data_IF_585804247963
#
_entry.id   IF_585804247963
#
_cell.length_a   1.000
_cell.length_b   1.000
_cell.length_c   1.000
_cell.angle_alpha   90.00
_cell.angle_beta   90.00
_cell.angle_gamma   90.00
#
_symmetry.space_group_name_H-M   'P 1'
#
loop_
_entity.id
_entity.type
_entity.pdbx_description
1 polymer ?
#
# COMPACT_ATOMS: atom_id res chain seq x y z
N UNK A 1 2.14 -6.15 -1.41
CA UNK A 1 2.57 -6.83 -2.97
C UNK A 1 3.40 -5.97 -3.84
N UNK A 2 2.17 -5.49 -4.77
CA UNK A 2 2.68 -4.85 -5.81
C UNK A 2 3.76 -3.66 -5.77
N UNK A 3 3.77 -2.73 -4.59
CA UNK A 3 4.91 -2.21 -4.10
C UNK A 3 5.96 -2.28 -3.72
N UNK A 4 5.96 -3.92 -3.01
CA UNK A 4 7.25 -4.20 -2.84
C UNK A 4 7.88 -4.59 -3.89
N UNK A 5 7.55 -5.14 -5.19
CA UNK A 5 8.72 -5.46 -6.12
C UNK A 5 8.93 -4.04 -6.77
N UNK A 6 8.10 -3.02 -7.08
CA UNK A 6 8.48 -1.50 -7.02
C UNK A 6 9.65 -1.13 -6.60
N UNK A 7 9.48 -0.93 -5.10
CA UNK A 7 10.46 -0.49 -4.17
C UNK A 7 11.79 -1.47 -4.78
N UNK A 8 12.13 -2.45 -4.79
CA UNK A 8 12.89 -3.31 -4.65
C UNK A 8 13.46 -3.10 -6.39
N UNK A 9 12.76 -3.30 -7.58
CA UNK A 9 13.24 -2.52 -8.83
C UNK A 9 13.52 -1.15 -8.95
N UNK A 10 13.12 -0.21 -8.20
CA UNK A 10 13.47 0.98 -7.89
C UNK A 10 14.71 1.67 -7.45
N UNK A 11 15.02 0.29 -6.54
CA UNK A 11 16.61 0.60 -5.55
C UNK A 11 17.29 -0.28 -6.52
N UNK A 12 16.86 -0.84 -7.62
CA UNK A 12 17.73 -1.76 -8.19
C UNK A 12 18.59 -2.67 -7.41
N UNK A 13 17.59 -3.10 -6.15
CA UNK A 13 18.40 -4.47 -5.56
C UNK A 13 18.65 -5.65 -5.73
N UNK A 14 19.88 -5.98 -5.80
CA UNK A 14 20.11 -7.81 -6.54
C UNK A 14 19.57 -8.35 -5.86
N UNK A 15 19.04 -9.27 -6.98
CA UNK A 15 17.87 -10.69 -6.87
C UNK A 15 18.44 -11.38 -5.60
N UNK A 16 19.59 -11.88 -5.37
CA UNK A 16 19.92 -12.51 -4.26
C UNK A 16 19.35 -11.58 -2.47
N UNK A 17 18.82 -10.61 -2.53
CA UNK A 17 18.74 -9.83 -1.48
C UNK A 17 17.21 -9.89 -1.83
N UNK A 18 16.18 -9.99 -2.34
CA UNK A 18 15.18 -10.00 -2.49
C UNK A 18 14.30 -11.13 -1.44
N UNK A 19 14.59 -11.99 -1.43
CA UNK A 19 14.08 -12.96 -0.15
C UNK A 19 14.15 -12.37 1.20
N UNK A 20 15.43 -11.65 1.05
CA UNK A 20 15.82 -11.75 2.66
C UNK A 20 15.06 -10.02 2.96
N UNK A 21 14.93 -9.53 2.32
CA UNK A 21 14.33 -7.94 2.44
C UNK A 21 12.82 -8.24 2.29
N UNK A 22 12.17 -9.31 1.73
CA UNK A 22 11.21 -9.67 1.37
C UNK A 22 10.18 -10.17 2.88
N UNK A 23 11.33 -10.88 3.50
CA UNK A 23 11.55 -11.70 5.19
C UNK A 23 11.24 -10.34 5.98
N UNK A 24 12.13 -9.56 5.98
CA UNK A 24 12.27 -8.65 6.85
C UNK A 24 10.89 -7.58 6.96
N UNK A 25 10.71 -7.06 5.62
CA UNK A 25 9.45 -5.99 5.14
C UNK A 25 7.86 -6.86 5.88
N UNK A 26 7.95 -8.69 5.35
CA UNK A 26 6.78 -8.69 5.71
C UNK A 26 6.76 -8.95 7.44
N UNK A 27 7.97 -9.03 8.21
CA UNK A 27 8.04 -9.23 9.77
C UNK A 27 7.29 -7.91 10.26
N UNK A 28 8.07 -7.07 9.83
CA UNK A 28 7.56 -5.19 9.71
C UNK A 28 6.51 -5.26 9.82
N UNK A 29 5.81 -5.49 8.64
CA UNK A 29 4.16 -5.21 7.87
C UNK A 29 3.39 -5.68 9.01
N UNK A 30 3.45 -6.94 9.78
CA UNK A 30 2.49 -7.21 10.65
C UNK A 30 3.17 -6.76 12.10
N UNK A 31 3.90 -6.56 12.18
CA UNK A 31 4.00 -5.81 13.58
C UNK A 31 3.44 -4.48 13.41
N UNK A 32 4.05 -3.33 12.17
CA UNK A 32 2.90 -2.35 12.01
C UNK A 32 1.29 -2.52 12.02
N UNK A 33 1.05 -3.68 11.20
CA UNK A 33 -0.32 -4.28 11.13
C UNK A 33 -1.16 -4.42 12.30
N UNK A 34 -0.10 -5.11 13.17
CA UNK A 34 -0.57 -5.34 14.95
C UNK A 34 -0.63 -3.99 15.69
N UNK A 35 -0.34 -3.12 15.72
CA UNK A 35 -0.11 -1.74 16.30
C UNK A 35 -1.39 -1.16 15.54
N UNK A 36 -1.03 -0.90 14.14
CA UNK A 36 -2.25 0.00 13.87
C UNK A 36 -3.56 -0.52 13.96
N UNK A 37 -3.87 -1.54 13.43
CA UNK A 37 -5.49 -2.22 14.32
C UNK A 37 -5.64 -2.40 15.70
N UNK A 38 -4.77 -2.63 16.30
CA UNK A 38 -5.22 -2.74 17.88
C UNK A 38 -5.54 -0.85 17.84
N UNK A 39 -4.75 0.20 17.78
CA UNK A 39 -5.25 1.64 17.49
C UNK A 39 -6.32 1.78 16.96
N UNK A 40 -6.59 1.76 15.75
CA UNK A 40 -7.75 1.59 14.83
C UNK A 40 -9.54 0.75 15.64
N UNK A 41 -8.83 -0.15 16.24
CA UNK A 41 -9.72 -1.02 16.68
C UNK A 41 -10.28 -0.04 18.38
N UNK A 42 -9.47 0.49 18.82
CA UNK A 42 -9.73 1.56 20.24
C UNK A 42 -10.44 2.98 19.24
N UNK A 43 -10.12 3.18 18.69
CA UNK A 43 -10.92 4.40 17.96
C UNK A 43 -12.07 4.39 17.19
N UNK A 44 -11.94 3.37 16.68
CA UNK A 44 -13.44 2.75 15.84
C UNK A 44 -14.64 3.01 17.32
N UNK A 45 -14.35 2.17 18.90
CA UNK A 45 -15.02 1.43 19.61
C UNK A 45 -15.38 3.14 20.38
N UNK A 46 -14.42 3.93 20.27
CA UNK A 46 -14.48 5.08 20.86
C UNK A 46 -15.33 6.33 19.93
N UNK A 47 -15.63 6.14 18.89
CA UNK A 47 -16.32 7.43 18.44
C UNK A 47 -16.61 6.67 16.88
N UNK A 48 -18.00 7.14 16.64
CA UNK A 48 -18.96 6.46 15.21
C UNK A 48 -18.28 7.52 14.75
N UNK A 49 -17.59 8.91 14.72
CA UNK A 49 -17.41 9.66 13.30
C UNK A 49 -16.26 9.09 13.06
N UNK A 50 -14.96 8.11 13.59
CA UNK A 50 -14.12 7.77 12.87
C UNK A 50 -14.56 6.96 11.59
N UNK A 51 -15.75 6.61 11.50
CA UNK A 51 -16.37 6.46 9.87
C UNK A 51 -16.35 7.11 9.18
N UNK A 52 -16.70 8.26 9.32
CA UNK A 52 -16.76 9.68 8.33
C UNK A 52 -15.45 10.16 7.96
N UNK A 53 -14.60 10.28 8.90
CA UNK A 53 -12.83 10.70 8.85
C UNK A 53 -12.43 9.33 7.68
N UNK A 54 -12.21 7.95 7.96
CA UNK A 54 -12.03 6.85 7.27
C UNK A 54 -12.73 7.07 5.89
N UNK A 55 -13.96 7.06 5.81
CA UNK A 55 -14.60 7.76 4.56
C UNK A 55 -14.04 8.54 3.64
N UNK A 56 -14.00 9.81 4.21
CA UNK A 56 -13.56 11.07 3.51
C UNK A 56 -11.81 10.57 3.33
N UNK A 57 -11.30 10.02 3.98
CA UNK A 57 -9.44 9.66 3.88
C UNK A 57 -9.95 8.28 2.32
N UNK A 58 -10.54 7.73 2.24
CA UNK A 58 -10.77 6.70 1.49
C UNK A 58 -11.28 7.02 0.33
N UNK A 59 -12.17 8.40 0.03
CA UNK A 59 -12.49 8.97 -0.99
C UNK A 59 -11.26 9.29 -1.41
N UNK A 60 -10.35 10.41 -0.50
CA UNK A 60 -9.60 11.21 -1.05
C UNK A 60 -8.38 10.95 -1.47
N UNK A 61 -8.26 9.34 -1.08
CA UNK A 61 -6.86 8.91 -1.69
C UNK A 61 -7.50 8.00 -3.19
N UNK A 62 -8.76 7.25 -3.23
CA UNK A 62 -9.00 7.00 -4.01
C UNK A 62 -9.30 7.89 -5.28
N UNK A 63 -9.57 9.06 -5.18
CA UNK A 63 -9.47 9.93 -6.29
C UNK A 63 -8.16 10.75 -6.51
N UNK A 64 -6.96 10.62 -5.88
CA UNK A 64 -5.86 10.72 -5.80
C UNK A 64 -5.19 9.79 -6.74
N UNK A 65 -5.34 8.26 -6.67
CA UNK A 65 -4.76 7.30 -7.32
C UNK A 65 -5.55 6.87 -8.53
N UNK A 66 -6.57 7.87 -8.62
CA UNK A 66 -7.72 7.93 -10.09
C UNK A 66 -7.02 9.04 -10.95
N UNK A 67 -6.56 9.79 -9.97
CA UNK A 67 -5.71 10.75 -11.44
C UNK A 67 -4.25 10.38 -11.49
N UNK A 68 -3.80 10.17 -11.00
CA UNK A 68 -2.05 9.98 -11.01
C UNK A 68 -1.93 8.02 -11.52
N UNK A 69 -3.29 7.41 -11.97
CA UNK A 69 -3.03 5.99 -12.13
C UNK A 69 -1.76 5.80 -12.93
N UNK A 70 -1.52 6.10 -13.90
CA UNK A 70 -0.36 6.14 -15.04
C UNK A 70 1.04 6.63 -14.93
N UNK A 71 1.09 7.08 -13.59
CA UNK A 71 2.65 7.43 -12.87
C UNK A 71 2.95 6.90 -11.84
N UNK A 72 4.47 6.28 -12.38
CA UNK A 72 4.80 6.13 -11.39
C UNK A 72 6.16 6.20 -10.08
N UNK A 73 5.37 5.87 -8.74
CA UNK A 73 6.61 6.58 -7.46
C UNK A 73 7.37 6.98 -7.59
N UNK A 74 8.48 7.96 -7.93
CA UNK A 74 9.43 8.02 -7.44
C UNK A 74 10.31 7.67 -6.01
N UNK A 75 11.36 7.14 -5.89
CA UNK A 75 11.50 6.83 -4.39
C UNK A 75 12.27 8.03 -3.62
N UNK A 76 12.27 9.51 -4.09
CA UNK A 76 12.40 10.67 -3.82
C UNK A 76 11.26 11.32 -3.07
N UNK A 77 10.08 10.27 -3.49
CA UNK A 77 8.48 11.15 -3.03
C UNK A 77 8.50 10.44 -1.95
N UNK A 78 8.89 10.14 -1.16
CA UNK A 78 8.68 9.10 0.50
C UNK A 78 9.73 10.28 1.02
N UNK A 79 9.16 11.18 1.50
CA UNK A 79 9.68 12.17 2.41
C UNK A 79 10.32 11.89 3.38
N UNK A 80 10.11 10.57 4.06
CA UNK A 80 11.15 10.29 4.69
C UNK A 80 12.44 9.58 4.62
N UNK A 81 12.29 8.90 3.56
CA UNK A 81 13.65 8.51 2.56
C UNK A 81 14.56 9.87 2.29
N UNK A 82 13.43 10.84 1.68
CA UNK A 82 14.25 12.28 1.63
C UNK A 82 15.16 13.39 2.36
N UNK A 83 14.33 13.01 3.48
CA UNK A 83 14.85 13.34 5.32
C UNK A 83 16.37 12.34 5.84
N UNK A 84 15.92 10.88 5.44
CA UNK A 84 17.26 10.49 6.21
C UNK A 84 17.92 10.66 4.92
N UNK A 85 18.22 10.67 3.79
CA UNK A 85 19.07 10.71 2.89
C UNK A 85 20.07 12.18 3.26
N UNK A 86 19.03 12.86 3.27
CA UNK A 86 19.97 14.64 4.03
C UNK A 86 20.72 14.40 5.21
N UNK A 87 19.90 13.59 6.18
CA UNK A 87 20.40 13.47 7.57
C UNK A 87 21.45 12.61 7.98
N UNK A 88 21.59 11.39 7.02
CA UNK A 88 22.65 10.07 7.04
C UNK A 88 23.60 10.20 6.54
N UNK A 89 24.88 10.00 6.63
CA UNK A 89 25.83 9.70 5.96
C UNK A 89 25.87 8.45 5.46
N UNK A 90 25.60 8.20 3.94
CA UNK A 90 24.74 7.08 3.21
C UNK A 90 26.44 6.66 2.19
N UNK A 91 26.29 5.36 1.98
CA UNK A 91 27.15 4.80 0.84
C UNK A 91 26.00 4.25 0.01
N UNK A 92 26.67 4.52 -1.33
CA UNK A 92 25.76 4.47 -2.75
C UNK A 92 26.10 2.51 -2.98
N UNK A 93 27.09 1.77 -2.85
CA UNK A 93 27.03 0.85 -2.99
C UNK A 93 26.63 -0.01 -1.91
N UNK A 94 25.67 -1.37 -2.16
CA UNK A 94 25.41 -2.55 -1.58
C UNK A 94 26.43 -3.04 -0.84
N UNK A 95 26.88 -3.11 0.53
CA UNK A 95 27.79 -4.45 1.03
C UNK A 95 26.94 -5.19 1.74
N UNK A 96 26.34 -6.10 0.85
CA UNK A 96 25.33 -7.20 1.38
C UNK A 96 24.51 -7.10 2.09
N UNK A 97 24.00 -7.80 3.02
CA UNK A 97 22.72 -7.67 3.48
C UNK A 97 22.64 -7.11 5.20
N UNK A 98 24.38 -6.11 5.34
CA UNK A 98 24.14 -4.99 6.20
C UNK A 98 23.92 -4.21 6.29
N UNK A 99 23.07 -4.03 6.92
CA UNK A 99 22.29 -2.74 7.41
C UNK A 99 22.92 -1.25 7.31
N UNK A 100 24.38 -1.47 8.13
CA UNK A 100 25.05 -0.77 8.22
C UNK A 100 26.33 -0.99 8.63
N UNK A 101 27.37 0.22 7.65
CA UNK A 101 28.94 -0.40 7.75
C UNK A 101 29.42 0.85 8.45
N UNK A 102 31.03 0.09 9.09
CA UNK A 102 31.59 1.35 9.51
C UNK A 102 32.59 1.94 8.70
N UNK A 103 33.10 2.77 8.20
CA UNK A 103 34.22 3.29 7.29
C UNK A 103 35.02 4.22 8.09
N UNK A 104 36.33 4.26 8.50
CA UNK A 104 37.42 4.75 9.12
C UNK A 104 36.64 5.82 10.64
N UNK A 105 35.93 4.55 11.30
CA UNK A 105 35.23 4.92 12.68
C UNK A 105 34.12 5.78 12.91
N UNK A 106 33.36 6.20 11.41
CA UNK A 106 31.99 6.92 11.43
C UNK A 106 31.28 5.00 10.78
N UNK A 107 29.97 5.72 11.42
CA UNK A 107 28.88 4.39 10.95
C UNK A 107 28.41 5.20 9.96
N UNK A 108 27.95 4.60 8.73
CA UNK A 108 27.34 4.98 7.08
C UNK A 108 26.21 3.53 7.25
N UNK A 109 24.84 4.31 6.68
CA UNK A 109 24.00 3.74 6.28
C UNK A 109 23.94 2.81 4.74
N UNK A 110 24.06 1.82 4.84
CA UNK A 110 23.83 0.92 3.12
C UNK A 110 22.64 1.07 2.76
N UNK A 111 22.34 1.10 1.14
CA UNK A 111 21.34 0.95 0.61
C UNK A 111 19.71 0.27 1.13
N UNK A 112 20.40 -1.29 1.69
CA UNK A 112 19.57 -2.05 1.99
C UNK A 112 18.74 -1.59 3.22
N UNK A 113 19.46 -0.34 4.48
CA UNK A 113 18.67 0.17 5.06
C UNK A 113 17.86 1.13 4.69
N UNK A 114 18.09 1.71 3.84
CA UNK A 114 17.03 2.38 3.01
C UNK A 114 15.92 2.10 2.14
N UNK A 115 15.99 0.50 1.52
CA UNK A 115 15.00 -0.29 0.99
C UNK A 115 14.34 -0.50 2.51
N UNK A 116 14.52 -1.28 3.51
CA UNK A 116 13.93 -1.72 4.44
C UNK A 116 12.89 -0.60 5.49
N UNK A 117 13.14 0.64 5.20
CA UNK A 117 12.51 2.17 5.67
C UNK A 117 11.58 2.27 4.76
N UNK A 118 12.06 1.97 3.28
CA UNK A 118 11.02 2.54 2.54
C UNK A 118 9.82 1.57 2.66
N UNK A 119 10.08 0.30 2.42
CA UNK A 119 8.85 -1.31 2.48
C UNK A 119 8.36 -0.98 3.71
N UNK A 120 9.08 -0.06 4.73
CA UNK A 120 8.16 0.14 6.14
C UNK A 120 7.43 1.30 5.95
N UNK A 121 7.69 2.60 5.58
CA UNK A 121 6.95 3.67 5.57
C UNK A 121 5.79 3.32 4.22
N UNK A 122 6.27 2.60 3.48
CA UNK A 122 5.09 2.53 2.27
C UNK A 122 3.92 1.54 2.82
N UNK A 123 4.28 0.23 3.45
CA UNK A 123 3.38 -0.77 4.21
C UNK A 123 2.43 0.25 5.19
N UNK A 124 2.93 1.00 6.00
CA UNK A 124 2.46 2.61 6.74
C UNK A 124 1.17 3.29 5.99
N UNK A 125 1.52 3.76 5.13
CA UNK A 125 0.82 4.62 3.85
C UNK A 125 0.11 3.49 3.53
N UNK A 126 0.36 2.27 3.12
CA UNK A 126 -1.16 1.44 2.85
C UNK A 126 -1.81 1.03 4.40
N UNK A 127 -1.48 1.02 5.39
CA UNK A 127 -2.34 0.52 6.75
C UNK A 127 -3.55 1.57 6.40
N UNK A 128 -3.37 2.86 6.25
CA UNK A 128 -4.26 4.43 6.34
C UNK A 128 -5.50 3.75 5.04
N UNK A 129 -5.22 2.98 3.96
CA UNK A 129 -6.52 2.88 3.32
C UNK A 129 -7.13 1.13 3.79
N UNK A 130 -6.23 0.19 3.90
CA UNK A 130 -6.61 -1.30 3.92
C UNK A 130 -6.72 -1.11 5.63
N UNK A 131 -7.04 -0.27 6.80
CA UNK A 131 -7.05 -0.72 7.94
C UNK A 131 -8.78 -0.20 8.05
N UNK A 132 -9.08 0.95 7.64
CA UNK A 132 -10.47 1.33 7.25
C UNK A 132 -11.73 0.67 6.29
N UNK A 133 -11.21 -0.01 5.33
CA UNK A 133 -11.74 -0.48 4.53
C UNK A 133 -12.02 -2.41 5.40
N UNK A 134 -10.71 -2.38 6.18
CA UNK A 134 -11.51 -3.86 6.52
C UNK A 134 -12.37 -3.86 7.58
N UNK A 135 -12.09 -2.61 8.41
CA UNK A 135 -13.09 -2.14 9.75
C UNK A 135 -14.51 -2.28 8.97
N UNK A 136 -14.65 -1.13 7.84
CA UNK A 136 -16.31 -1.09 7.11
C UNK A 136 -17.02 -2.61 6.65
N UNK A 137 -15.86 -3.60 6.50
CA UNK A 137 -16.55 -4.64 6.66
C UNK A 137 -17.38 -6.27 7.96
N UNK A 138 -15.78 -5.87 8.44
CA UNK A 138 -15.94 -6.36 10.16
C UNK A 138 -15.37 -5.79 10.99
N UNK A 139 -15.74 -5.46 12.13
CA UNK A 139 -15.40 -5.01 13.25
C UNK A 139 -14.42 -6.11 14.40
N UNK A 140 -14.45 -7.57 14.01
CA UNK A 140 -13.62 -7.94 14.68
C UNK A 140 -11.97 -7.90 14.71
N UNK A 141 -11.22 -7.24 15.25
CA UNK A 141 -9.81 -7.11 15.51
C UNK A 141 -9.17 -8.34 14.95
N UNK A 142 -9.71 -9.18 15.52
CA UNK A 142 -8.78 -10.72 15.55
C UNK A 142 -8.95 -11.43 14.00
N UNK A 143 -10.13 -11.20 13.60
CA UNK A 143 -10.05 -11.34 11.97
C UNK A 143 -9.66 -10.64 11.27
N UNK A 144 -9.45 -9.29 11.37
CA UNK A 144 -8.92 -8.41 10.58
C UNK A 144 -7.08 -8.49 10.91
N UNK A 145 -6.46 -8.76 12.19
CA UNK A 145 -5.47 -8.92 12.08
C UNK A 145 -4.84 -10.44 11.25
N UNK A 146 -5.97 -11.63 11.58
CA UNK A 146 -5.31 -12.96 10.69
C UNK A 146 -5.71 -12.98 9.28
N UNK A 147 -6.56 -11.99 8.54
CA UNK A 147 -6.64 -12.04 7.66
C UNK A 147 -5.48 -11.44 6.55
N UNK A 148 -5.11 -10.59 7.63
CA UNK A 148 -4.24 -9.61 7.43
C UNK A 148 -2.90 -10.27 7.20
N UNK A 149 -2.59 -10.97 8.37
CA UNK A 149 -1.41 -11.90 8.58
C UNK A 149 -1.16 -13.19 7.61
N UNK A 150 -2.05 -13.36 7.06
CA UNK A 150 -2.31 -15.01 6.05
C UNK A 150 -2.53 -14.26 4.85
N UNK A 151 -2.56 -12.78 4.55
CA UNK A 151 -1.94 -12.36 3.30
C UNK A 151 -0.51 -12.18 2.89
N UNK A 152 0.22 -11.99 4.23
CA UNK A 152 1.55 -11.63 3.98
C UNK A 152 2.37 -12.72 4.18
N UNK A 153 1.69 -13.73 4.84
CA UNK A 153 2.49 -14.79 4.95
C UNK A 153 2.33 -15.77 3.31
N UNK A 154 1.51 -15.02 2.48
CA UNK A 154 2.13 -15.73 1.30
C UNK A 154 2.95 -15.10 0.17
N UNK A 155 3.46 -14.41 0.81
CA UNK A 155 4.42 -13.33 0.27
C UNK A 155 5.19 -14.12 -0.45
N UNK A 156 6.22 -14.95 -0.07
CA UNK A 156 7.21 -15.38 -0.62
C UNK A 156 6.89 -16.14 -1.83
N UNK A 157 6.01 -17.19 -1.95
CA UNK A 157 5.51 -17.48 -2.94
C UNK A 157 4.77 -16.84 -3.73
N UNK A 158 4.11 -16.08 -3.78
CA UNK A 158 3.00 -15.02 -4.62
C UNK A 158 4.09 -13.91 -5.47
N UNK A 159 5.48 -13.43 -4.41
CA UNK A 159 6.20 -12.82 -5.01
C UNK A 159 6.85 -13.31 -6.46
N UNK A 160 6.95 -14.48 -6.52
CA UNK A 160 7.51 -15.21 -7.86
C UNK A 160 6.59 -15.17 -9.21
N UNK A 161 5.49 -15.29 -9.00
CA UNK A 161 4.03 -15.56 -9.46
C UNK A 161 3.70 -14.30 -9.94
N UNK A 162 3.39 -13.26 -9.12
CA UNK A 162 3.53 -11.97 -8.89
C UNK A 162 4.15 -10.92 -9.82
N UNK A 163 6.09 -11.42 -10.21
CA UNK A 163 6.59 -10.69 -10.69
C UNK A 163 6.31 -10.89 -12.05
N UNK A 164 6.16 -11.77 -12.75
CA UNK A 164 5.68 -11.57 -14.20
C UNK A 164 3.88 -11.79 -14.44
N UNK A 165 3.21 -11.82 -13.67
CA UNK A 165 2.17 -11.34 -13.22
C UNK A 165 2.04 -9.64 -13.80
N UNK A 166 2.47 -9.06 -12.88
CA UNK A 166 2.82 -7.40 -12.17
C UNK A 166 3.16 -6.52 -14.00
N UNK A 167 3.74 -7.06 -14.37
CA UNK A 167 4.16 -6.21 -15.96
C UNK A 167 2.90 -6.16 -16.74
N UNK A 168 1.80 -6.85 -16.40
CA UNK A 168 0.38 -7.17 -17.77
C UNK A 168 -0.73 -6.55 -16.55
N UNK A 169 -0.68 -6.06 -15.34
CA UNK A 169 -1.56 -5.55 -14.64
C UNK A 169 -2.04 -3.93 -14.50
N UNK A 170 -2.16 -3.37 -15.56
CA UNK A 170 -2.14 -2.35 -16.25
C UNK A 170 -3.05 -1.66 -15.75
N UNK A 171 -4.44 -1.91 -15.44
CA UNK A 171 -5.25 -1.19 -14.59
C UNK A 171 -5.59 -1.60 -13.30
N UNK A 172 -4.64 -1.86 -12.90
CA UNK A 172 -4.66 -2.83 -11.03
C UNK A 172 -5.27 -0.84 -10.59
N UNK A 173 -4.20 -0.36 -10.49
CA UNK A 173 -4.33 0.84 -9.30
C UNK A 173 -6.28 1.77 -9.70
N UNK A 174 -6.11 1.70 -11.31
CA UNK A 174 -7.67 2.28 -11.63
C UNK A 174 -8.61 1.64 -10.65
N UNK A 175 -8.35 -0.06 -10.97
CA UNK A 175 -9.14 -0.99 -10.00
C UNK A 175 -9.39 -0.50 -8.33
N UNK A 176 -8.31 -0.21 -8.12
CA UNK A 176 -8.00 -0.34 -6.88
C UNK A 176 -8.51 1.31 -6.35
N UNK A 177 -8.68 2.20 -7.15
CA UNK A 177 -9.36 3.77 -6.82
C UNK A 177 -10.81 3.49 -6.63
N UNK A 178 -11.33 3.02 -7.74
CA UNK A 178 -13.19 2.86 -7.53
C UNK A 178 -12.96 1.52 -5.88
N UNK A 179 -12.71 1.01 -5.87
CA UNK A 179 -12.73 -0.13 -4.92
C UNK A 179 -12.29 0.85 -3.39
N UNK A 180 -11.85 2.03 -3.61
CA UNK A 180 -11.14 2.45 -2.41
C UNK A 180 -12.35 3.85 -2.03
N UNK A 181 -12.94 4.11 -3.07
CA UNK A 181 -14.26 5.20 -3.12
C UNK A 181 -14.90 4.51 -2.97
N UNK A 182 -15.75 3.62 -3.28
CA UNK A 182 -16.99 2.53 -3.34
C UNK A 182 -16.56 2.17 -1.94
N UNK A 183 -15.70 2.06 -0.91
CA UNK A 183 -15.43 1.86 0.52
C UNK A 183 -15.63 3.07 1.51
N UNK A 184 -15.11 3.97 1.17
CA UNK A 184 -15.37 5.16 1.60
C UNK A 184 -16.65 5.96 1.62
N UNK A 185 -17.44 5.39 0.48
CA UNK A 185 -18.92 5.79 0.61
C UNK A 185 -19.69 5.07 1.52
N UNK A 186 -18.99 3.30 1.08
CA UNK A 186 -19.67 2.41 2.55
C UNK A 186 -20.05 3.14 4.21
N UNK A 187 -18.16 3.29 4.29
CA UNK A 187 -18.22 4.02 5.84
C UNK A 187 -18.65 5.17 6.03
N UNK A 188 -19.14 6.12 4.85
CA UNK A 188 -19.41 7.44 5.43
C UNK A 188 -20.99 6.99 5.51
N UNK A 189 -21.83 5.93 4.30
CA UNK A 189 -23.08 5.71 4.79
C UNK A 189 -23.46 4.76 5.95
N UNK A 190 -22.48 4.24 6.93
CA UNK A 190 -21.96 3.67 7.62
C UNK A 190 -22.25 4.55 9.38
N UNK A 191 -22.00 5.77 9.36
CA UNK A 191 -22.25 6.55 9.70
C UNK A 191 -23.33 7.32 9.81
N UNK A 192 -23.87 7.57 8.61
CA UNK A 192 -25.15 8.58 8.49
C UNK A 192 -26.36 7.74 8.95
N UNK A 193 -26.27 6.32 9.04
CA UNK A 193 -26.89 5.56 9.30
C UNK A 193 -26.74 5.86 10.69
N UNK A 194 -26.24 5.35 11.42
CA UNK A 194 -25.97 5.98 13.03
C UNK A 194 -26.69 6.94 13.48
N UNK A 195 -26.33 8.13 12.83
CA UNK A 195 -26.73 9.50 13.12
C UNK A 195 -28.29 9.78 12.67
N UNK A 196 -28.72 9.10 11.49
CA UNK A 196 -29.89 8.66 10.96
C UNK A 196 -30.67 7.65 10.94
N UNK A 197 -31.27 6.94 11.37
CA UNK A 197 -32.17 5.75 11.46
C UNK A 197 -32.57 5.15 10.00
N UNK A 198 -33.10 6.22 8.95
CA UNK A 198 -33.72 6.30 7.91
C UNK A 198 -33.06 5.76 6.56
N UNK A 199 -31.33 5.54 6.73
CA UNK A 199 -30.68 5.26 5.79
C UNK A 199 -30.53 3.82 5.90
N UNK A 200 -30.28 3.31 4.48
CA UNK A 200 -30.32 1.43 4.39
C UNK A 200 -28.76 1.42 4.62
N UNK A 201 -28.68 0.30 5.52
CA UNK A 201 -27.24 -0.17 5.63
C UNK A 201 -27.06 -1.26 4.26
N UNK A 202 -25.75 -1.04 3.84
CA UNK A 202 -25.44 -1.90 2.57
C UNK A 202 -24.91 -2.74 3.09
N UNK A 203 -25.63 -4.14 2.80
CA UNK A 203 -24.90 -5.48 3.43
C UNK A 203 -23.65 -6.04 2.95
N UNK A 204 -22.99 -6.98 3.16
CA UNK A 204 -21.06 -7.08 3.21
C UNK A 204 -21.45 -7.75 2.27
N UNK A 205 -22.73 -8.94 1.56
CA UNK A 205 -22.90 -9.70 0.45
C UNK A 205 -22.59 -8.94 -0.72
N UNK A 206 -22.98 -7.65 -0.64
CA UNK A 206 -23.47 -6.87 -1.64
C UNK A 206 -22.27 -6.40 -2.21
N UNK A 207 -21.74 -5.34 -1.15
CA UNK A 207 -19.67 -5.14 -0.95
C UNK A 207 -19.01 -5.94 -1.47
N UNK A 208 -19.27 -7.10 -1.01
CA UNK A 208 -17.86 -7.89 -1.43
C UNK A 208 -18.37 -8.80 -2.93
N UNK A 209 -19.72 -8.88 -3.39
CA UNK A 209 -19.78 -8.86 -5.12
C UNK A 209 -19.63 -7.42 -5.64
N UNK A 210 -19.29 -6.48 -5.18
CA UNK A 210 -19.07 -5.24 -6.53
C UNK A 210 -17.51 -5.21 -6.16
N UNK A 211 -17.16 -5.97 -5.04
CA UNK A 211 -15.33 -5.41 -5.13
C UNK A 211 -14.84 -6.30 -5.83
N UNK A 212 -15.27 -7.97 -5.65
CA UNK A 212 -14.89 -8.89 -6.55
C UNK A 212 -15.09 -8.72 -8.28
N UNK A 213 -16.33 -7.93 -8.43
CA UNK A 213 -16.63 -7.31 -10.31
C UNK A 213 -15.60 -6.33 -10.52
N UNK A 214 -15.21 -4.95 -9.88
CA UNK A 214 -14.26 -4.76 -9.98
C UNK A 214 -12.87 -5.44 -9.96
N UNK A 215 -12.11 -6.14 -9.22
CA UNK A 215 -11.11 -7.04 -9.25
C UNK A 215 -11.29 -7.60 -11.09
N UNK A 216 -12.51 -8.42 -10.90
CA UNK A 216 -12.66 -9.27 -12.08
C UNK A 216 -12.18 -8.51 -12.82
N UNK A 217 -12.92 -7.03 -13.35
CA UNK A 217 -13.26 -6.39 -14.28
C UNK A 217 -11.79 -6.06 -14.89
N UNK A 218 -11.12 -5.49 -14.06
CA UNK A 218 -9.32 -4.51 -13.96
C UNK A 218 -8.87 -5.85 -14.47
N UNK A 219 -8.71 -6.97 -13.58
CA UNK A 219 -8.07 -7.93 -14.38
C UNK A 219 -8.12 -8.39 -15.30
N UNK A 220 -9.44 -8.43 -16.09
CA UNK A 220 -9.70 -9.01 -17.51
C UNK A 220 -9.50 -7.87 -18.14
N UNK A 221 -9.34 -6.85 -17.75
CA UNK A 221 -9.27 -5.64 -18.99
C UNK A 221 -7.58 -5.66 -19.16
N UNK A 222 -7.15 -5.60 -17.61
CA UNK A 222 -5.60 -5.38 -18.12
C UNK A 222 -4.70 -6.99 -18.82
N UNK A 223 -5.15 -7.60 -18.50
CA UNK A 223 -4.76 -9.20 -19.42
C UNK A 223 -5.14 -9.12 -20.80
N UNK A 224 -6.14 -8.65 -21.26
CA UNK A 224 -6.68 -8.18 -22.59
C UNK A 224 -5.75 -7.12 -23.30
N UNK A 225 -5.66 -5.71 -22.47
CA UNK A 225 -4.76 -4.68 -22.92
C UNK A 225 -3.39 -5.27 -23.12
N UNK A 226 -2.52 -5.90 -22.52
CA UNK A 226 -0.82 -6.31 -22.14
C UNK A 226 -0.55 -7.14 -23.14
N UNK A 227 -1.75 -8.22 -23.14
CA UNK A 227 -1.46 -8.78 -24.76
C UNK A 227 -1.86 -8.35 -26.15
N UNK A 228 -2.79 -7.26 -26.61
CA UNK A 228 -2.13 -6.24 -27.43
C UNK A 228 -1.21 -5.21 -27.27
N UNK A 229 -0.68 -4.76 -26.53
CA UNK A 229 0.74 -3.93 -26.10
C UNK A 229 1.43 -4.44 -25.51
N UNK A 230 2.22 -5.30 -25.55
CA UNK A 230 3.36 -5.61 -25.22
C UNK A 230 4.73 -4.69 -24.55
N UNK A 231 4.59 -3.66 -25.08
CA UNK A 231 5.09 -2.44 -24.59
C UNK A 231 4.83 -1.61 -23.47
N UNK A 232 2.95 -1.85 -22.92
CA UNK A 232 2.93 -0.96 -21.85
C UNK A 232 3.42 -1.81 -20.36
N UNK A 233 3.67 -0.95 -19.71
CA UNK A 233 4.18 -1.87 -18.12
C UNK A 233 3.15 -1.48 -16.84
N UNK A 234 2.80 -2.40 -16.04
CA UNK A 234 2.25 -1.95 -15.05
C UNK A 234 2.40 -0.76 -14.10
N UNK A 235 1.75 0.46 -13.97
CA UNK A 235 1.62 1.03 -13.29
C UNK A 235 1.14 1.36 -11.81
N UNK A 236 1.77 1.51 -10.78
CA UNK A 236 1.71 1.55 -9.14
C UNK A 236 0.37 2.42 -9.38
N UNK A 237 0.50 3.72 -10.09
CA UNK A 237 -0.05 4.79 -9.94
C UNK A 237 -0.07 5.91 -8.68
N UNK A 238 0.25 6.88 -8.19
CA UNK A 238 0.54 7.72 -6.92
C UNK A 238 -0.90 8.34 -6.32
N UNK A 239 -0.86 8.56 -5.22
CA UNK A 239 -1.88 9.21 -4.45
C UNK A 239 -1.58 10.65 -4.26
N UNK A 240 -0.52 10.86 -4.69
CA UNK A 240 -0.18 12.68 -4.63
C UNK A 240 0.49 13.34 -5.73
N UNK A 241 -0.21 13.97 -6.33
CA UNK A 241 0.92 14.87 -7.32
C UNK A 241 1.67 15.41 -6.87
N UNK A 242 2.79 16.12 -7.87
CA UNK A 242 4.11 16.31 -7.77
C UNK A 242 3.85 17.95 -7.43
N UNK A 243 4.68 18.14 -6.05
CA UNK A 243 5.14 19.69 -5.81
C UNK A 243 5.83 19.62 -6.79
N UNK A 244 6.15 20.67 -7.63
CA UNK A 244 7.22 21.73 -8.18
C UNK A 244 7.69 21.98 -6.84
N UNK A 245 8.90 21.42 -6.29
CA UNK A 245 9.74 22.79 -5.62
C UNK A 245 10.24 23.77 -6.48
N UNK A 246 9.33 24.60 -6.77
CA UNK A 246 10.07 25.78 -7.67
C UNK A 246 11.16 26.52 -6.99
N UNK A 247 12.76 25.80 -7.48
CA UNK A 247 13.42 25.96 -7.22
C UNK A 247 14.05 27.65 -7.14
N UNK A 248 14.00 28.16 -6.32
CA UNK A 248 14.09 30.23 -6.25
C UNK A 248 15.59 30.31 -5.32
#
# INVERSE_FOLDING_TARGET
MFIFVIILAQFAVPSIYHQRILLIGVMLALVFRAVFISIGAVAISAFSFTFAIFGAILIWTGIGLFKHWHEDPEPNDNLMVRTLRKRMSMVDEFHGSKLFIAIGGKRFATPMFLVIIAIASTDLLFALDSIPATFGVTSQTFLVFTANAFALLGLRALYFLLKGLLDKLIYLSLGLSFILMFIGVKLMLTYAHEVFHNVPKIPTPISLAVIATILLISTVASLIKSKQHPEMKAHPGRITGHKEVDDK
#
